data_IF_243000822420
#
_entry.id   IF_243000822420
#
_cell.length_a   1.000
_cell.length_b   1.000
_cell.length_c   1.000
_cell.angle_alpha   90.00
_cell.angle_beta   90.00
_cell.angle_gamma   90.00
#
_symmetry.space_group_name_H-M   'P 1'
#
loop_
_entity.id
_entity.type
_entity.pdbx_description
1 polymer ?
#
# COMPACT_ATOMS: atom_id res chain seq x y z
N UNK A 1 1.18 12.39 21.02
CA UNK A 1 -0.05 11.98 19.70
C UNK A 1 0.38 13.53 19.21
N UNK A 2 0.70 13.63 18.36
CA UNK A 2 0.36 14.71 16.85
C UNK A 2 -0.91 15.57 16.67
N UNK A 3 -0.93 16.38 16.90
CA UNK A 3 -2.38 17.41 16.76
C UNK A 3 -2.56 17.54 15.01
N UNK A 4 -3.69 17.05 15.00
CA UNK A 4 -3.97 16.99 13.40
C UNK A 4 -4.27 18.68 12.98
N UNK A 5 -3.56 18.79 12.20
CA UNK A 5 -3.43 20.77 11.01
C UNK A 5 -3.67 20.01 9.96
N UNK A 6 -4.08 19.14 9.06
CA UNK A 6 -4.82 18.71 7.64
C UNK A 6 -6.15 18.60 8.23
N UNK A 7 -6.99 19.21 7.53
CA UNK A 7 -8.35 18.52 7.28
C UNK A 7 -9.25 18.25 6.00
N UNK A 8 -9.63 16.98 6.28
CA UNK A 8 -9.42 16.12 5.24
C UNK A 8 -11.43 17.12 4.54
N UNK A 9 -12.24 16.65 5.20
CA UNK A 9 -13.82 17.32 5.02
C UNK A 9 -13.60 18.23 4.49
N UNK A 10 -14.40 18.41 3.09
CA UNK A 10 -13.96 19.94 2.15
C UNK A 10 -12.77 19.89 1.50
N UNK A 11 -11.77 18.81 1.49
CA UNK A 11 -10.84 19.05 0.84
C UNK A 11 -11.06 18.37 -0.67
N UNK A 12 -9.68 18.23 -1.52
CA UNK A 12 -9.86 17.65 -2.70
C UNK A 12 -8.47 16.31 -2.43
N UNK A 13 -9.12 15.36 -2.32
CA UNK A 13 -7.81 14.41 -2.33
C UNK A 13 -7.31 13.84 -3.19
N UNK A 14 -6.68 13.87 -3.59
CA UNK A 14 -5.82 12.99 -5.41
C UNK A 14 -4.98 11.79 -5.20
N UNK A 15 -5.89 10.76 -5.47
CA UNK A 15 -5.22 9.53 -4.99
C UNK A 15 -4.45 8.71 -6.09
N UNK A 16 -3.26 8.52 -6.29
CA UNK A 16 -3.07 7.95 -7.87
C UNK A 16 -2.74 6.36 -7.24
N UNK A 17 -2.93 5.33 -8.22
CA UNK A 17 -3.71 4.26 -8.34
C UNK A 17 -4.73 3.42 -7.11
N UNK A 18 -5.57 4.34 -7.98
CA UNK A 18 -7.05 4.14 -6.54
C UNK A 18 -7.82 3.41 -7.59
N UNK A 19 -7.35 2.69 -8.46
CA UNK A 19 -8.03 1.21 -8.89
C UNK A 19 -7.60 -0.36 -8.30
N UNK A 20 -6.30 0.44 -7.47
CA UNK A 20 -5.67 -0.56 -6.81
C UNK A 20 -6.09 -1.33 -6.03
N UNK A 21 -5.69 -2.45 -5.00
CA UNK A 21 -5.97 -2.95 -3.55
C UNK A 21 -6.25 -1.70 -2.64
N UNK A 22 -4.79 -0.98 -2.15
CA UNK A 22 -5.07 -0.01 -0.92
C UNK A 22 -5.76 1.44 -1.54
N UNK A 23 -6.03 1.80 -2.76
CA UNK A 23 -5.97 2.86 -3.18
C UNK A 23 -7.48 2.61 -3.31
N UNK A 24 -8.49 1.81 -3.93
CA UNK A 24 -9.95 1.37 -3.61
C UNK A 24 -10.14 1.77 -2.40
N UNK A 25 -10.02 1.23 -1.68
CA UNK A 25 -9.98 1.04 0.25
C UNK A 25 -10.29 2.47 0.59
N UNK A 26 -8.95 2.98 0.44
CA UNK A 26 -8.64 4.67 0.86
C UNK A 26 -9.89 5.24 0.40
N UNK A 27 -10.27 5.50 -0.73
CA UNK A 27 -11.10 6.40 -1.14
C UNK A 27 -12.01 5.91 -1.12
N UNK A 28 -12.63 4.45 -0.85
CA UNK A 28 -14.49 4.38 -0.30
C UNK A 28 -14.14 4.60 1.10
N UNK A 29 -13.39 4.71 2.02
CA UNK A 29 -13.08 5.04 3.20
C UNK A 29 -12.89 6.48 3.20
N UNK A 30 -12.69 7.36 2.93
CA UNK A 30 -12.51 8.80 2.80
C UNK A 30 -14.29 9.18 2.01
N UNK A 31 -14.54 8.51 0.98
CA UNK A 31 -15.99 9.34 0.26
C UNK A 31 -17.45 8.69 1.71
N UNK A 32 -17.00 7.86 2.56
CA UNK A 32 -18.09 7.15 3.05
C UNK A 32 -17.79 8.07 4.71
N UNK A 33 -16.56 8.16 5.17
CA UNK A 33 -16.59 9.12 6.34
C UNK A 33 -16.33 10.61 6.34
N UNK A 34 -15.86 11.45 5.28
CA UNK A 34 -15.54 12.59 4.68
C UNK A 34 -16.82 12.83 3.94
N UNK A 35 -17.96 13.47 3.94
CA UNK A 35 -19.72 13.51 3.26
C UNK A 35 -18.90 14.92 2.59
N UNK A 36 -18.18 15.56 2.52
CA UNK A 36 -18.03 16.79 2.10
C UNK A 36 -16.33 16.63 0.95
N UNK A 37 -15.70 15.62 1.35
CA UNK A 37 -14.57 14.80 0.48
C UNK A 37 -14.73 14.65 -0.98
N UNK A 38 -13.90 15.24 -1.70
CA UNK A 38 -13.57 15.21 -2.61
C UNK A 38 -12.30 13.82 -3.28
N UNK A 39 -12.70 13.22 -3.69
CA UNK A 39 -11.81 12.21 -4.38
C UNK A 39 -11.76 12.29 -5.74
N UNK A 40 -10.41 12.85 -6.16
CA UNK A 40 -9.83 12.09 -8.09
C UNK A 40 -8.91 11.20 -7.89
N UNK A 41 -8.79 10.27 -8.59
CA UNK A 41 -8.71 9.07 -8.80
C UNK A 41 -7.26 9.05 -9.99
N UNK A 42 -6.41 8.44 -10.10
CA UNK A 42 -5.73 8.31 -11.38
C UNK A 42 -5.60 6.91 -11.58
N UNK A 43 -5.48 5.84 -12.50
CA UNK A 43 -5.42 4.63 -12.66
C UNK A 43 -4.60 4.19 -14.11
N UNK A 44 -3.63 3.30 -14.53
CA UNK A 44 -3.63 3.17 -15.78
C UNK A 44 -4.25 1.63 -16.03
N UNK A 45 -4.64 1.18 -15.06
CA UNK A 45 -5.47 -0.09 -15.30
C UNK A 45 -4.81 -1.56 -16.03
N UNK A 46 -3.49 -1.32 -15.38
CA UNK A 46 -2.36 -2.43 -15.93
C UNK A 46 -2.98 -3.94 -16.06
N UNK A 47 -2.68 -4.67 -17.03
CA UNK A 47 -2.97 -6.19 -17.12
C UNK A 47 -1.95 -7.17 -16.53
N UNK A 48 -1.77 -6.68 -15.17
CA UNK A 48 -0.49 -7.17 -14.14
C UNK A 48 -1.42 -8.23 -14.01
N UNK A 49 -2.70 -8.00 -13.56
CA UNK A 49 -3.84 -9.03 -13.13
C UNK A 49 -5.21 -8.94 -14.06
N UNK A 50 -5.60 -9.62 -13.69
CA UNK A 50 -7.19 -9.36 -13.95
C UNK A 50 -7.60 -8.07 -13.84
N UNK A 51 -7.90 -7.50 -15.21
CA UNK A 51 -8.42 -6.20 -14.65
C UNK A 51 -10.06 -5.78 -14.22
N UNK A 52 -10.90 -6.87 -14.24
CA UNK A 52 -11.99 -7.22 -14.04
C UNK A 52 -12.20 -6.44 -12.25
N UNK A 53 -11.41 -6.96 -11.55
CA UNK A 53 -11.32 -6.59 -10.21
C UNK A 53 -10.77 -5.25 -9.97
N UNK A 54 -10.06 -4.25 -11.12
CA UNK A 54 -9.89 -2.96 -10.95
C UNK A 54 -11.32 -2.19 -11.20
N UNK A 55 -11.94 -2.69 -12.16
CA UNK A 55 -13.00 -2.20 -13.01
C UNK A 55 -14.31 -2.36 -11.93
N UNK A 56 -14.13 -3.13 -10.82
CA UNK A 56 -15.15 -3.90 -9.36
C UNK A 56 -14.90 -2.60 -8.57
N UNK A 57 -13.86 -2.69 -8.22
CA UNK A 57 -13.45 -1.62 -7.17
C UNK A 57 -13.93 0.05 -8.00
N UNK A 58 -13.75 0.10 -9.29
CA UNK A 58 -14.06 1.56 -9.38
C UNK A 58 -15.57 1.67 -9.94
N UNK A 59 -16.29 0.43 -9.79
CA UNK A 59 -17.87 0.87 -10.06
C UNK A 59 -18.67 0.86 -8.39
N UNK A 60 -17.75 0.70 -7.42
CA UNK A 60 -18.10 0.95 -5.87
C UNK A 60 -18.02 1.96 -5.68
N UNK A 61 -16.76 2.79 -6.59
CA UNK A 61 -16.96 4.01 -5.77
C UNK A 61 -17.37 5.05 -7.00
N UNK A 62 -17.82 4.81 -8.07
CA UNK A 62 -18.36 5.58 -8.76
C UNK A 62 -20.04 5.94 -8.12
N UNK A 63 -20.38 5.21 -7.06
CA UNK A 63 -21.42 5.18 -6.38
C UNK A 63 -21.80 6.52 -5.68
N UNK A 64 -20.99 7.47 -5.47
CA UNK A 64 -21.14 8.41 -5.22
C UNK A 64 -20.67 9.59 -5.72
N UNK A 65 -21.18 9.80 -6.83
CA UNK A 65 -21.62 10.48 -7.63
C UNK A 65 -20.14 11.84 -7.89
N UNK A 66 -20.43 12.63 -8.14
CA UNK A 66 -19.86 13.86 -8.58
C UNK A 66 -18.52 13.93 -7.51
N UNK A 67 -18.64 13.63 -6.05
CA UNK A 67 -17.66 13.44 -5.39
C UNK A 67 -16.44 12.64 -5.52
N UNK A 68 -16.53 11.41 -6.70
CA UNK A 68 -15.61 10.79 -6.77
C UNK A 68 -15.43 11.40 -8.72
N UNK A 69 -14.00 11.33 -8.67
CA UNK A 69 -13.54 11.10 -10.50
C UNK A 69 -12.41 10.35 -10.55
N UNK A 70 -13.04 9.76 -11.69
CA UNK A 70 -11.97 8.72 -12.47
C UNK A 70 -11.22 9.36 -13.60
N UNK A 71 -9.62 9.23 -13.85
CA UNK A 71 -8.89 9.67 -14.65
C UNK A 71 -7.76 8.19 -14.92
N UNK A 72 -8.20 7.85 -16.59
CA UNK A 72 -7.97 6.53 -17.03
C UNK A 72 -6.55 7.24 -17.03
N UNK A 73 -5.34 6.67 -16.94
CA UNK A 73 -4.24 7.28 -17.34
C UNK A 73 -2.95 6.91 -16.63
N UNK A 74 -1.82 6.90 -16.97
CA UNK A 74 -0.52 6.72 -16.25
C UNK A 74 0.47 7.88 -15.39
N UNK A 75 0.83 8.13 -14.44
CA UNK A 75 1.29 8.67 -13.48
C UNK A 75 2.79 9.47 -14.14
N UNK A 76 3.47 8.16 -14.91
CA UNK A 76 4.26 9.03 -15.87
C UNK A 76 4.20 9.47 -17.57
N UNK A 77 2.76 10.04 -17.36
CA UNK A 77 2.06 10.57 -18.18
C UNK A 77 2.24 12.20 -18.07
N UNK A 78 3.31 12.81 -17.70
CA UNK A 78 3.29 14.29 -17.08
C UNK A 78 2.00 15.33 -17.25
N UNK A 79 1.54 15.09 -18.88
CA UNK A 79 0.56 16.40 -19.23
C UNK A 79 -0.78 15.92 -18.50
N UNK A 80 -1.03 14.41 -18.08
CA UNK A 80 -1.99 14.06 -17.49
C UNK A 80 -1.87 14.57 -16.03
N UNK A 81 -1.04 14.28 -15.33
CA UNK A 81 -1.05 14.97 -14.33
C UNK A 81 -1.01 16.38 -14.05
N UNK A 82 -0.44 17.51 -14.57
CA UNK A 82 -0.46 19.06 -14.69
C UNK A 82 -2.19 18.68 -15.19
N UNK A 83 -2.98 18.30 -16.08
CA UNK A 83 -3.94 19.10 -16.59
C UNK A 83 -5.09 18.24 -15.14
N UNK A 84 -4.84 17.37 -14.03
CA UNK A 84 -5.19 17.01 -12.93
C UNK A 84 -4.72 18.02 -11.96
N UNK A 85 -3.81 18.65 -11.54
CA UNK A 85 -3.56 19.52 -11.04
C UNK A 85 -4.43 20.82 -11.12
N UNK A 86 -4.35 20.83 -12.30
CA UNK A 86 -4.97 22.45 -12.95
C UNK A 86 -6.49 22.04 -12.92
N UNK A 87 -7.28 21.05 -13.25
CA UNK A 87 -8.48 21.25 -13.12
C UNK A 87 -9.28 20.80 -11.74
N UNK A 88 -8.69 20.20 -11.03
CA UNK A 88 -8.92 19.48 -9.37
C UNK A 88 -8.23 20.31 -8.60
N UNK A 89 -7.28 20.70 -8.64
CA UNK A 89 -6.70 21.52 -7.03
C UNK A 89 -6.55 20.60 -6.19
N UNK A 90 -5.74 19.50 -6.37
CA UNK A 90 -5.55 19.20 -4.83
C UNK A 90 -4.79 19.30 -3.83
N UNK A 91 -5.94 19.41 -2.39
CA UNK A 91 -4.28 19.95 -1.36
C UNK A 91 -4.62 18.71 -0.57
N UNK A 92 -4.54 17.39 -0.81
CA UNK A 92 -3.64 16.23 -0.52
C UNK A 92 -3.55 15.16 -1.26
N UNK A 93 -2.72 14.88 -1.62
CA UNK A 93 -2.46 13.59 -2.34
C UNK A 93 -1.44 12.61 -1.99
N UNK A 94 -2.22 11.73 -2.39
CA UNK A 94 -1.48 10.13 -1.57
C UNK A 94 -1.45 9.25 -2.97
N UNK A 95 -0.06 9.41 -2.88
CA UNK A 95 0.84 8.48 -4.18
C UNK A 95 0.79 7.48 -3.49
N UNK A 96 0.18 6.27 -4.04
CA UNK A 96 -0.06 4.79 -4.38
C UNK A 96 0.19 3.82 -5.68
N UNK A 97 -0.18 4.58 -6.36
CA UNK A 97 0.49 3.72 -7.70
C UNK A 97 1.83 3.39 -8.33
N UNK A 98 2.01 2.45 -8.54
CA UNK A 98 3.52 1.95 -8.39
C UNK A 98 3.40 0.64 -9.21
N UNK A 99 4.12 0.09 -10.15
CA UNK A 99 4.60 -0.90 -9.83
C UNK A 99 5.29 -1.93 -9.09
N UNK A 100 4.32 -3.19 -8.32
CA UNK A 100 4.67 -3.39 -7.00
C UNK A 100 5.16 -5.28 -7.63
N UNK A 101 5.73 -5.63 -6.68
CA UNK A 101 5.97 -7.27 -6.80
C UNK A 101 8.17 -7.15 -6.82
N UNK A 102 8.40 -8.02 -6.00
CA UNK A 102 9.80 -7.76 -5.92
C UNK A 102 10.23 -8.85 -7.18
N UNK A 103 9.56 -10.18 -7.64
CA UNK A 103 9.90 -10.90 -8.42
C UNK A 103 9.42 -10.14 -9.69
N UNK A 104 8.21 -9.56 -10.17
CA UNK A 104 8.27 -8.97 -11.85
C UNK A 104 9.17 -8.09 -12.13
N UNK A 105 9.86 -7.19 -11.13
CA UNK A 105 11.07 -6.43 -11.00
C UNK A 105 12.28 -6.95 -11.77
N UNK A 106 12.48 -8.19 -11.77
CA UNK A 106 13.59 -8.85 -12.71
C UNK A 106 12.73 -9.00 -14.00
N UNK A 107 11.87 -9.63 -14.02
CA UNK A 107 11.05 -9.59 -15.37
C UNK A 107 10.66 -8.67 -16.23
N UNK A 108 10.48 -7.45 -15.88
CA UNK A 108 9.96 -6.17 -16.61
C UNK A 108 10.09 -4.94 -15.47
N UNK A 109 11.78 -4.80 -16.10
CA UNK A 109 12.55 -3.39 -14.99
C UNK A 109 11.92 -2.36 -15.93
N UNK A 110 11.53 -2.14 -16.60
CA UNK A 110 11.65 -1.16 -17.46
C UNK A 110 10.02 -0.29 -16.69
N UNK A 111 9.23 -1.24 -16.50
CA UNK A 111 7.85 -0.64 -15.58
C UNK A 111 8.14 -0.25 -14.69
N UNK A 112 8.69 -0.47 -14.11
CA UNK A 112 9.43 -0.25 -12.50
C UNK A 112 10.32 1.40 -12.57
N UNK A 113 10.85 1.50 -13.72
CA UNK A 113 12.02 2.79 -13.88
C UNK A 113 10.01 3.85 -14.75
N UNK A 114 9.65 3.13 -15.26
CA UNK A 114 8.53 4.18 -15.79
C UNK A 114 7.99 4.27 -14.56
N UNK A 115 7.16 3.57 -13.74
CA UNK A 115 6.03 3.99 -12.96
C UNK A 115 6.36 4.61 -11.68
N UNK A 116 7.88 3.96 -11.00
CA UNK A 116 7.91 4.28 -9.23
C UNK A 116 8.88 5.62 -9.58
N UNK A 117 9.93 5.84 -10.62
CA UNK A 117 10.63 6.63 -11.14
C UNK A 117 10.21 7.94 -11.31
N UNK A 118 9.77 8.04 -12.98
CA UNK A 118 9.43 8.61 -13.61
C UNK A 118 7.93 9.23 -13.19
N UNK A 119 7.25 8.51 -12.95
CA UNK A 119 6.16 8.73 -12.06
C UNK A 119 5.50 9.08 -11.07
N UNK A 120 6.72 9.03 -10.04
CA UNK A 120 6.62 9.73 -8.95
C UNK A 120 7.47 11.33 -8.81
N UNK A 121 8.66 11.27 -9.55
CA UNK A 121 8.85 12.31 -10.14
C UNK A 121 8.09 13.23 -10.23
N UNK A 122 6.92 13.37 -11.75
CA UNK A 122 6.43 13.56 -11.89
C UNK A 122 4.84 14.42 -10.87
N UNK A 123 4.58 13.07 -9.67
CA UNK A 123 3.75 13.79 -8.92
C UNK A 123 4.33 14.97 -7.77
N UNK A 124 5.74 14.71 -7.57
CA UNK A 124 6.95 15.86 -6.67
C UNK A 124 6.74 16.98 -7.65
N UNK A 125 6.78 17.24 -9.13
CA UNK A 125 7.04 18.31 -9.50
C UNK A 125 5.38 19.11 -9.54
N UNK A 126 4.81 18.46 -9.95
CA UNK A 126 3.10 18.80 -9.67
C UNK A 126 2.33 19.80 -8.07
N UNK A 127 3.39 18.87 -7.18
CA UNK A 127 2.93 19.58 -5.84
C UNK A 127 4.31 20.58 -6.07
N UNK A 128 5.05 20.42 -6.38
CA UNK A 128 5.97 21.60 -5.99
C UNK A 128 5.25 22.69 -6.90
N UNK A 129 5.67 22.61 -8.44
CA UNK A 129 4.12 23.74 -9.06
C UNK A 129 2.69 24.53 -8.24
N UNK A 130 2.52 23.27 -7.51
CA UNK A 130 1.43 23.95 -6.62
C UNK A 130 1.10 24.98 -5.92
N UNK A 131 2.42 25.13 -5.19
CA UNK A 131 2.60 25.96 -4.77
C UNK A 131 3.04 27.36 -5.88
N UNK A 132 2.79 27.74 -6.91
CA UNK A 132 3.26 28.68 -7.73
C UNK A 132 2.00 29.29 -7.42
N UNK A 133 1.65 31.13 -7.98
CA UNK A 133 0.91 31.80 -7.78
C UNK A 133 0.07 31.59 -8.66
N UNK A 134 -1.39 31.72 -7.90
CA UNK A 134 -2.56 30.94 -8.53
C UNK A 134 -2.97 29.55 -8.57
N UNK A 135 -2.10 28.67 -8.22
CA UNK A 135 -2.28 27.58 -7.90
C UNK A 135 -3.06 27.09 -6.42
N UNK A 136 -3.30 26.42 -6.02
CA UNK A 136 -3.89 26.11 -4.74
C UNK A 136 -2.65 24.61 -4.30
N UNK A 137 -1.81 25.18 -3.00
CA UNK A 137 -0.95 24.85 -2.44
C UNK A 137 -1.12 23.11 -2.19
N UNK A 138 -0.64 22.42 -2.42
CA UNK A 138 -0.35 20.88 -1.78
C UNK A 138 -0.11 20.98 -0.12
N UNK A 139 -1.14 20.48 0.70
CA UNK A 139 -1.10 20.56 2.20
C UNK A 139 -0.04 19.58 2.57
N UNK A 140 -0.34 18.43 2.27
CA UNK A 140 0.37 16.80 2.56
C UNK A 140 0.07 15.99 1.54
N UNK A 141 1.79 15.84 1.03
CA UNK A 141 1.97 14.18 0.38
C UNK A 141 1.90 13.20 0.90
N UNK A 142 1.35 12.28 1.00
CA UNK A 142 1.33 11.04 1.25
C UNK A 142 2.14 10.23 -0.08
N UNK A 143 3.09 9.39 0.66
CA UNK A 143 3.52 8.06 -0.54
C UNK A 143 3.48 6.74 0.21
N UNK A 144 3.57 5.85 -0.51
CA UNK A 144 4.14 4.30 -0.43
C UNK A 144 5.51 3.83 -0.95
N UNK A 145 6.29 4.12 0.46
CA UNK A 145 7.30 3.06 0.23
C UNK A 145 6.69 1.38 0.75
N UNK A 146 8.23 0.54 1.34
CA UNK A 146 7.60 -0.87 1.22
C UNK A 146 8.84 -0.81 2.18
N UNK A 147 8.11 -1.99 2.93
CA UNK A 147 9.10 -2.71 4.06
C UNK A 147 10.19 -3.51 3.14
N UNK A 148 10.35 -3.68 1.68
CA UNK A 148 11.57 -3.86 0.96
C UNK A 148 12.55 -3.11 0.73
N UNK A 149 12.64 -2.13 1.38
CA UNK A 149 13.63 -1.18 2.02
C UNK A 149 15.21 -1.93 2.22
N UNK A 150 14.20 -2.48 3.15
CA UNK A 150 15.21 -2.97 4.30
C UNK A 150 16.37 -3.95 3.82
N UNK A 151 16.16 -4.80 2.82
CA UNK A 151 16.85 -5.38 1.75
C UNK A 151 17.66 -6.48 2.87
N UNK A 152 18.70 -6.52 2.72
CA UNK A 152 19.36 -7.67 3.76
C UNK A 152 19.79 -7.41 4.98
N UNK A 153 19.12 -6.02 5.55
CA UNK A 153 19.22 -5.95 7.38
C UNK A 153 18.60 -7.32 8.04
N UNK A 154 19.74 -7.25 9.02
CA UNK A 154 19.79 -8.58 9.73
C UNK A 154 18.61 -8.20 11.20
N UNK A 155 18.39 -6.58 11.50
CA UNK A 155 17.94 -6.72 12.57
C UNK A 155 16.57 -6.41 12.56
N UNK A 156 15.66 -7.14 13.27
CA UNK A 156 14.53 -7.12 13.51
C UNK A 156 14.33 -6.82 14.94
N UNK A 157 12.62 -6.12 15.43
CA UNK A 157 12.22 -5.36 14.52
C UNK A 157 12.71 -4.35 13.50
N UNK A 158 12.42 -4.19 12.20
CA UNK A 158 12.56 -3.13 11.22
C UNK A 158 12.33 -1.81 11.94
N UNK A 159 13.42 -1.22 12.03
CA UNK A 159 13.37 0.83 12.63
C UNK A 159 13.58 1.26 11.21
N UNK A 160 12.60 2.38 11.51
CA UNK A 160 12.99 3.84 10.14
C UNK A 160 13.93 4.59 10.46
N UNK A 161 15.10 4.07 11.82
CA UNK A 161 15.78 4.79 11.54
C UNK A 161 17.18 3.75 11.41
N UNK A 162 16.96 2.55 11.17
CA UNK A 162 17.72 1.60 10.60
C UNK A 162 18.62 1.85 9.26
N UNK A 163 19.35 2.03 8.74
CA UNK A 163 20.14 2.78 7.50
C UNK A 163 19.47 1.52 6.38
N UNK A 164 19.52 2.20 5.12
CA UNK A 164 18.53 1.27 4.37
C UNK A 164 19.48 1.37 3.09
N UNK A 165 20.17 0.88 2.47
CA UNK A 165 21.73 0.65 1.48
C UNK A 165 21.65 -0.09 0.63
N UNK A 166 20.83 -1.63 1.49
CA UNK A 166 21.39 -2.97 0.56
C UNK A 166 20.21 -3.04 0.24
N UNK A 167 19.64 -3.21 -0.87
CA UNK A 167 18.42 -3.16 -1.38
C UNK A 167 18.57 -5.01 -2.08
N UNK A 168 17.71 -5.69 -1.88
CA UNK A 168 17.96 -7.15 -2.76
C UNK A 168 17.29 -6.92 -4.30
N UNK A 169 16.71 -5.92 -4.95
CA UNK A 169 16.07 -5.96 -6.02
C UNK A 169 15.58 -4.75 -6.26
N UNK A 170 15.40 -4.75 -7.51
CA UNK A 170 15.00 -3.11 -8.28
C UNK A 170 13.95 -2.17 -7.63
N UNK A 171 12.87 -2.97 -7.34
CA UNK A 171 11.31 -2.64 -6.69
C UNK A 171 11.74 -1.68 -5.65
N UNK A 172 13.15 -2.34 -4.67
CA UNK A 172 13.04 -1.92 -3.47
C UNK A 172 14.04 -0.92 -3.77
N UNK A 173 14.72 -1.18 -4.45
CA UNK A 173 15.81 0.33 -5.23
C UNK A 173 14.59 1.70 -5.48
N UNK A 174 14.14 1.34 -6.38
CA UNK A 174 13.08 2.13 -6.80
C UNK A 174 12.27 2.88 -5.45
N UNK A 175 12.29 1.83 -4.59
CA UNK A 175 11.16 2.65 -3.45
C UNK A 175 12.15 3.65 -2.39
N UNK A 176 13.38 2.90 -2.38
CA UNK A 176 14.39 3.59 -1.52
C UNK A 176 14.31 5.35 -2.55
N UNK A 177 14.30 5.05 -3.39
CA UNK A 177 14.61 6.38 -4.27
C UNK A 177 13.80 7.09 -4.34
N UNK A 178 11.92 7.10 -4.31
CA UNK A 178 11.24 7.81 -3.95
C UNK A 178 11.31 8.65 -2.60
N UNK A 179 11.80 7.71 -0.94
CA UNK A 179 12.17 8.00 0.28
C UNK A 179 13.14 9.69 -0.07
N UNK A 180 14.14 8.91 -0.87
CA UNK A 180 15.28 10.57 -1.68
C UNK A 180 14.60 11.29 -2.29
N UNK A 181 14.25 10.95 -2.68
CA UNK A 181 13.68 12.25 -3.86
C UNK A 181 12.55 12.91 -3.17
N UNK A 182 11.64 12.42 -2.31
CA UNK A 182 10.37 13.19 -1.49
C UNK A 182 11.53 14.33 -0.74
N UNK A 183 12.58 13.15 0.54
CA UNK A 183 13.25 13.88 0.96
C UNK A 183 14.11 15.26 0.66
N UNK A 184 14.45 15.05 -0.66
CA UNK A 184 15.15 16.20 -1.42
C UNK A 184 13.91 17.22 -1.61
N UNK A 185 13.08 16.93 -2.50
CA UNK A 185 11.77 17.95 -2.33
C UNK A 185 11.34 18.81 -1.88
N UNK A 186 10.99 18.19 -0.18
CA UNK A 186 10.69 19.07 1.11
C UNK A 186 11.94 19.58 1.50
N UNK A 187 13.09 19.18 1.76
CA UNK A 187 14.43 20.27 2.12
C UNK A 187 14.04 21.65 0.83
N UNK A 188 13.86 21.86 -0.33
CA UNK A 188 14.37 22.38 -1.50
C UNK A 188 12.63 23.04 -1.71
N UNK A 189 11.71 22.63 -1.31
CA UNK A 189 10.22 23.08 -1.65
C UNK A 189 9.65 23.44 -0.60
N UNK A 190 9.96 22.96 0.66
CA UNK A 190 8.89 22.88 1.24
C UNK A 190 7.30 22.29 1.32
N UNK A 191 7.71 21.14 0.58
CA UNK A 191 6.49 20.16 0.35
C UNK A 191 6.50 19.24 1.29
N UNK A 192 5.56 19.29 2.52
CA UNK A 192 5.16 18.22 3.74
C UNK A 192 5.22 16.75 2.98
N UNK A 193 5.64 16.01 3.25
CA UNK A 193 5.45 14.91 2.35
C UNK A 193 5.76 13.36 4.23
N UNK A 194 5.17 12.63 3.78
CA UNK A 194 5.25 11.09 4.82
C UNK A 194 5.33 10.21 3.93
N UNK A 195 5.95 9.32 4.13
CA UNK A 195 6.30 7.81 3.66
C UNK A 195 5.76 7.37 4.12
N UNK A 196 5.18 5.88 3.92
CA UNK A 196 4.84 4.44 4.64
C UNK A 196 5.26 3.43 3.92
N UNK A 197 6.54 2.68 5.09
CA UNK A 197 6.72 1.24 4.41
C UNK A 197 5.59 0.39 4.67
N UNK A 198 5.16 0.04 3.92
CA UNK A 198 4.10 -0.53 3.86
C UNK A 198 4.37 -1.94 4.44
N UNK A 199 4.02 -2.87 5.28
CA UNK A 199 4.41 -4.31 4.80
C UNK A 199 3.68 -5.29 4.47
N UNK A 200 3.35 -6.66 4.58
CA UNK A 200 2.62 -7.55 4.01
C UNK A 200 0.90 -7.13 3.89
N UNK A 201 0.26 -6.60 3.32
CA UNK A 201 -1.18 -6.33 3.43
C UNK A 201 -1.87 -7.14 2.76
N UNK A 202 -3.23 -7.48 3.66
CA UNK A 202 -4.17 -9.01 3.22
C UNK A 202 -5.52 -8.14 3.29
N UNK A 203 -6.74 -8.65 2.89
CA UNK A 203 -7.80 -8.75 2.87
C UNK A 203 -8.86 -8.62 1.65
N UNK A 204 -10.24 -8.21 2.12
CA UNK A 204 -11.16 -8.49 1.21
C UNK A 204 -10.82 -7.69 -0.20
N UNK A 205 -11.24 -7.87 -1.71
CA UNK A 205 -10.89 -7.37 -2.60
C UNK A 205 -9.22 -7.27 -3.20
N UNK A 206 -8.21 -8.06 -2.37
CA UNK A 206 -6.76 -8.03 -2.83
C UNK A 206 -6.60 -7.70 -4.00
N UNK A 207 -4.81 -8.15 -3.74
CA UNK A 207 -3.54 -8.59 -4.87
C UNK A 207 -4.23 -10.31 -5.33
N UNK A 208 -3.98 -10.55 -6.80
CA UNK A 208 -4.15 -11.87 -7.22
C UNK A 208 -2.77 -12.41 -7.14
N UNK A 209 -1.90 -11.57 -6.86
CA UNK A 209 -0.24 -12.27 -7.18
C UNK A 209 0.01 -12.55 -5.48
N UNK A 210 -0.45 -11.85 -4.11
CA UNK A 210 -0.44 -12.15 -2.92
C UNK A 210 -0.56 -13.46 -2.64
N UNK A 211 0.08 -14.10 -1.46
CA UNK A 211 0.65 -15.28 -1.08
C UNK A 211 -1.89 -16.30 -0.97
N UNK A 212 -2.29 -14.90 0.23
CA UNK A 212 -3.37 -15.84 0.79
C UNK A 212 -4.13 -15.68 -0.79
N UNK A 213 -4.42 -15.20 -2.04
CA UNK A 213 -5.40 -15.04 -2.94
C UNK A 213 -4.70 -16.43 -3.95
N UNK A 214 -3.67 -16.14 -3.95
CA UNK A 214 -2.73 -16.85 -5.25
C UNK A 214 -2.92 -18.47 -4.34
N UNK A 215 -2.57 -18.43 -3.00
CA UNK A 215 -3.15 -20.00 -2.86
C UNK A 215 -4.62 -20.76 -2.60
N UNK A 216 -5.39 -19.58 -2.56
CA UNK A 216 -6.77 -19.63 -2.64
C UNK A 216 -7.22 -20.35 -4.11
N UNK A 217 -6.81 -19.19 -5.18
CA UNK A 217 -7.17 -19.87 -6.19
C UNK A 217 -6.20 -21.26 -6.76
N UNK A 218 -4.69 -21.15 -6.25
CA UNK A 218 -4.77 -22.83 -6.36
C UNK A 218 -5.54 -23.87 -6.22
N UNK A 219 -5.85 -23.95 -4.48
CA UNK A 219 -6.15 -24.46 -3.85
C UNK A 219 -7.62 -25.22 -4.32
N UNK A 220 -8.61 -23.96 -4.87
CA UNK A 220 -10.13 -24.13 -5.77
C UNK A 220 -9.81 -24.65 -6.55
N UNK A 221 -8.76 -24.73 -7.74
CA UNK A 221 -8.56 -25.47 -8.48
C UNK A 221 -7.91 -26.50 -8.69
N UNK A 222 -7.65 -27.29 -7.23
CA UNK A 222 -7.13 -28.52 -7.19
C UNK A 222 -5.56 -28.34 -7.43
N UNK A 223 -5.22 -27.51 -7.53
CA UNK A 223 -3.47 -26.79 -7.91
C UNK A 223 -2.48 -27.45 -6.69
N UNK A 224 -1.40 -27.97 -6.64
CA UNK A 224 -0.33 -27.72 -5.41
C UNK A 224 -0.06 -25.86 -5.20
N UNK A 225 -0.16 -25.86 -3.75
CA UNK A 225 0.42 -24.49 -3.11
C UNK A 225 1.85 -25.09 -3.17
N UNK A 226 3.01 -24.10 -2.88
CA UNK A 226 4.73 -24.29 -2.37
C UNK A 226 4.52 -23.35 -1.60
N UNK A 227 5.09 -23.89 -0.57
CA UNK A 227 5.50 -23.09 1.19
C UNK A 227 6.87 -23.13 1.07
N UNK A 228 7.60 -22.01 1.00
CA UNK A 228 8.99 -21.66 0.43
C UNK A 228 9.42 -21.73 2.50
N UNK A 229 11.21 -22.04 2.15
CA UNK A 229 11.98 -22.39 3.06
C UNK A 229 11.26 -23.50 4.16
N UNK A 230 10.33 -23.94 3.43
CA UNK A 230 9.60 -25.51 4.42
C UNK A 230 8.64 -24.74 5.29
N UNK A 231 8.36 -23.17 5.28
CA UNK A 231 7.78 -22.91 6.35
C UNK A 231 8.12 -22.60 7.59
N UNK A 232 9.58 -22.60 7.66
CA UNK A 232 10.27 -21.36 8.55
C UNK A 232 10.53 -20.22 8.18
N UNK A 233 9.24 -19.45 8.06
CA UNK A 233 9.58 -18.12 7.48
C UNK A 233 8.14 -16.99 8.36
N UNK A 234 8.68 -16.13 9.06
CA UNK A 234 7.80 -15.36 9.65
C UNK A 234 7.36 -13.86 8.87
N UNK A 235 6.17 -13.42 8.61
CA UNK A 235 5.53 -12.18 8.12
C UNK A 235 4.72 -11.66 8.48
N UNK A 236 5.25 -10.18 8.77
CA UNK A 236 4.09 -9.30 9.35
C UNK A 236 3.00 -8.96 8.59
N UNK A 237 1.21 -9.63 8.78
CA UNK A 237 0.65 -9.26 7.86
C UNK A 237 -0.60 -8.61 8.64
N UNK A 238 -0.47 -7.61 7.86
CA UNK A 238 -1.08 -6.31 8.20
C UNK A 238 -2.83 -6.16 7.65
N UNK A 239 -3.99 -6.44 7.73
CA UNK A 239 -5.35 -6.17 7.59
C UNK A 239 -5.17 -4.52 6.99
N UNK A 240 -6.06 -4.89 5.93
CA UNK A 240 -6.39 -3.94 4.99
C UNK A 240 -7.19 -2.58 5.39
N UNK A 241 -8.51 -2.96 6.35
CA UNK A 241 -8.71 -1.43 7.26
C UNK A 241 -8.03 -0.81 7.92
N UNK A 242 -6.76 -1.87 8.80
CA UNK A 242 -5.83 -1.34 9.88
C UNK A 242 -5.02 -0.53 8.88
N UNK A 243 -4.49 -1.13 7.51
CA UNK A 243 -3.85 0.21 6.32
C UNK A 243 -4.45 1.44 6.05
N UNK A 244 -5.57 1.19 5.64
CA UNK A 244 -6.45 2.59 5.75
C UNK A 244 -6.86 3.45 6.85
N UNK A 245 -6.83 2.98 7.93
CA UNK A 245 -7.18 3.71 8.78
C UNK A 245 -5.81 4.22 9.24
N UNK A 246 -4.57 3.88 9.24
CA UNK A 246 -3.36 4.55 9.49
C UNK A 246 -3.26 5.75 8.52
N UNK A 247 -3.54 5.48 7.38
CA UNK A 247 -3.15 6.60 6.13
C UNK A 247 -3.73 7.82 6.46
N UNK A 248 -4.75 7.15 6.66
CA UNK A 248 -6.55 8.28 7.22
C UNK A 248 -5.21 9.18 8.01
N UNK A 249 -5.14 8.77 9.53
CA UNK A 249 -4.70 9.58 11.13
C UNK A 249 -3.29 9.88 10.12
N UNK A 250 -2.38 9.67 9.36
CA UNK A 250 -1.02 10.16 8.56
C UNK A 250 -1.72 11.28 8.04
N UNK A 251 -2.43 11.11 7.00
CA UNK A 251 -2.89 12.48 5.83
C UNK A 251 -3.23 13.27 7.01
N UNK A 252 -4.06 13.66 8.19
CA UNK A 252 -4.37 14.41 9.13
C UNK A 252 -3.69 15.46 9.83
N UNK A 253 -2.14 14.93 9.26
CA UNK A 253 -1.03 15.42 10.36
C UNK A 253 0.40 15.52 9.15
N UNK A 254 0.29 17.13 8.69
CA UNK A 254 1.71 16.75 7.64
C UNK A 254 2.63 17.13 8.64
N UNK A 255 4.35 16.65 8.20
CA UNK A 255 4.68 17.41 9.06
C UNK A 255 5.45 18.67 8.62
N UNK A 256 5.64 19.34 9.75
CA UNK A 256 6.37 20.94 9.62
C UNK A 256 7.93 20.90 9.46
N UNK A 257 7.95 22.38 9.29
CA UNK A 257 9.85 22.61 9.11
C UNK A 257 9.98 22.82 10.56
N UNK A 258 10.91 22.28 11.25
CA UNK A 258 11.47 23.00 12.42
C UNK A 258 12.46 22.93 12.64
N UNK A 259 13.24 23.82 13.35
CA UNK A 259 14.65 23.62 13.99
C UNK A 259 15.08 22.56 14.54
N UNK A 260 16.42 22.07 13.98
CA UNK A 260 17.44 21.23 14.86
C UNK A 260 17.63 21.86 16.16
N UNK A 261 18.30 20.45 17.03
CA UNK A 261 19.13 21.14 18.22
C UNK A 261 20.76 21.76 17.27
N UNK A 262 20.98 21.42 16.08
CA UNK A 262 22.17 22.74 16.07
C UNK A 262 21.57 23.92 15.25
N UNK A 263 20.42 24.56 15.37
CA UNK A 263 19.62 25.55 14.44
C UNK A 263 19.71 25.46 12.86
N UNK A 264 20.04 23.96 12.17
CA UNK A 264 19.99 23.99 11.14
C UNK A 264 18.47 23.41 10.62
N UNK A 265 17.39 23.74 9.45
CA UNK A 265 16.29 23.33 9.16
C UNK A 265 16.22 22.15 9.31
N UNK A 266 15.54 21.58 9.70
CA UNK A 266 15.19 20.08 9.18
C UNK A 266 14.01 20.10 8.41
N UNK A 267 13.34 19.95 7.80
CA UNK A 267 12.52 19.56 6.27
C UNK A 267 10.98 18.77 6.86
N UNK A 268 10.34 19.49 6.22
CA UNK A 268 8.83 19.01 6.55
C UNK A 268 8.45 17.34 6.26
N UNK A 269 9.23 16.31 6.43
CA UNK A 269 9.39 15.31 6.15
C UNK A 269 9.72 14.17 7.23
N UNK A 270 8.72 13.15 7.26
CA UNK A 270 8.59 11.71 7.80
C UNK A 270 8.69 10.81 7.22
N UNK A 271 9.18 9.43 7.91
CA UNK A 271 8.98 8.28 7.55
C UNK A 271 8.35 7.49 8.13
N UNK A 272 7.28 6.83 8.51
CA UNK A 272 6.49 5.49 9.08
C UNK A 272 6.69 4.14 8.32
N UNK A 273 6.70 3.16 9.79
CA UNK A 273 6.48 1.92 9.14
C UNK A 273 5.08 1.79 9.19
N UNK A 274 4.59 0.77 8.55
CA UNK A 274 2.94 0.38 8.96
C UNK A 274 2.80 -0.96 8.53
N UNK A 275 2.69 -1.56 9.75
CA UNK A 275 2.74 -3.38 10.44
C UNK A 275 1.84 -3.35 10.97
N UNK A 276 1.51 -4.79 11.33
CA UNK A 276 0.76 -5.39 12.31
C UNK A 276 1.56 -5.33 13.91
N UNK A 277 3.35 -5.24 13.42
CA UNK A 277 4.09 -5.76 14.64
C UNK A 277 4.07 -6.88 15.47
N UNK A 278 3.67 -8.15 14.75
CA UNK A 278 3.14 -9.62 15.22
C UNK A 278 3.81 -10.07 13.74
N UNK A 279 4.68 -11.00 13.92
CA UNK A 279 5.27 -11.20 12.68
C UNK A 279 4.67 -13.08 12.74
N UNK A 280 3.57 -13.85 12.29
CA UNK A 280 2.85 -14.81 11.78
C UNK A 280 3.69 -15.38 11.23
N UNK A 281 3.77 -17.13 11.74
CA UNK A 281 4.25 -18.16 11.00
C UNK A 281 3.30 -18.22 9.94
N UNK A 282 4.42 -19.09 8.99
CA UNK A 282 3.67 -19.18 7.40
C UNK A 282 3.05 -20.32 7.29
N UNK A 283 3.12 -21.14 7.86
CA UNK A 283 2.14 -22.47 8.28
C UNK A 283 1.25 -22.26 9.12
N UNK A 284 1.42 -21.77 10.01
CA UNK A 284 -0.10 -21.41 11.01
C UNK A 284 -1.32 -19.86 9.60
N UNK A 285 -0.18 -19.92 9.36
CA UNK A 285 -0.79 -18.58 8.11
C UNK A 285 -2.01 -19.54 7.66
N UNK A 286 -1.11 -20.40 6.47
CA UNK A 286 -1.65 -21.37 5.76
C UNK A 286 -2.52 -22.31 6.03
N UNK A 287 -2.43 -22.92 7.86
CA UNK A 287 -3.61 -23.47 8.55
C UNK A 287 -4.80 -22.20 8.82
N UNK A 288 -4.71 -21.85 8.96
CA UNK A 288 -5.78 -20.64 9.16
C UNK A 288 -6.48 -20.20 8.14
N UNK A 289 -6.06 -19.82 7.24
CA UNK A 289 -6.50 -19.61 5.23
C UNK A 289 -7.19 -20.72 4.95
N UNK A 290 -6.57 -22.26 5.18
CA UNK A 290 -7.31 -23.40 5.17
C UNK A 290 -8.27 -23.58 6.13
N UNK A 291 -8.51 -23.10 7.38
CA UNK A 291 -9.81 -23.33 7.93
C UNK A 291 -10.77 -22.50 7.40
N UNK A 292 -10.36 -21.01 7.12
CA UNK A 292 -11.66 -20.16 6.95
C UNK A 292 -12.07 -20.59 5.54
N UNK A 293 -11.73 -21.14 4.64
CA UNK A 293 -11.89 -21.64 3.39
C UNK A 293 -13.18 -22.63 3.17
N UNK A 294 -12.81 -23.43 4.20
CA UNK A 294 -13.72 -24.38 4.38
C UNK A 294 -14.74 -24.13 4.96
N UNK A 295 -14.46 -23.14 5.98
CA UNK A 295 -15.81 -22.41 6.90
C UNK A 295 -16.71 -21.68 6.07
N UNK A 296 -15.77 -20.88 4.66
CA UNK A 296 -17.02 -20.51 3.95
C UNK A 296 -17.33 -21.42 2.60
N UNK A 297 -17.53 -22.57 2.98
CA UNK A 297 -17.57 -23.09 2.15
C UNK A 297 -16.92 -23.49 0.47
N UNK A 298 -16.26 -22.72 0.52
CA UNK A 298 -14.76 -22.42 -1.08
C UNK A 298 -14.54 -24.20 -1.06
N UNK A 299 -14.31 -24.65 -0.32
CA UNK A 299 -12.99 -25.93 -0.35
C UNK A 299 -14.47 -26.84 0.64
N UNK A 300 -14.29 -28.37 0.22
CA UNK A 300 -15.19 -29.36 1.37
C UNK A 300 -14.18 -29.38 2.62
N UNK A 301 -15.48 -30.00 3.30
CA UNK A 301 -14.54 -30.37 4.75
C UNK A 301 -13.81 -31.51 4.58
N UNK A 302 -13.72 -32.28 3.72
CA UNK A 302 -12.95 -33.51 3.74
C UNK A 302 -11.69 -32.98 2.62
N UNK A 303 -11.28 -31.96 2.34
CA UNK A 303 -10.28 -31.33 1.68
C UNK A 303 -9.28 -31.91 1.83
N UNK A 304 -8.10 -32.67 1.20
CA UNK A 304 -6.51 -33.62 1.23
C UNK A 304 -5.73 -32.02 1.05
N UNK A 305 -5.27 -31.47 1.98
CA UNK A 305 -4.77 -30.23 2.20
C UNK A 305 -2.52 -30.66 1.86
N UNK A 306 -2.97 -32.15 2.54
CA UNK A 306 -1.48 -32.49 2.26
C UNK A 306 -1.28 -32.99 1.01
N UNK A 307 -1.91 -33.68 -0.26
CA UNK A 307 -1.86 -33.69 -1.09
C UNK A 307 -2.12 -32.56 -2.16
N UNK A 308 -2.36 -31.43 -1.52
CA UNK A 308 -2.20 -29.99 -2.31
C UNK A 308 -1.06 -28.79 -1.61
N UNK A 309 -0.18 -29.74 -1.41
CA UNK A 309 0.97 -28.99 -0.71
C UNK A 309 2.42 -29.28 -0.65
N UNK A 310 3.20 -28.82 -1.45
CA UNK A 310 4.36 -29.13 -1.48
C UNK A 310 5.70 -27.92 -0.70
N UNK A 311 6.63 -28.25 -0.29
CA UNK A 311 7.44 -27.87 1.02
C UNK A 311 8.72 -27.49 0.16
N UNK A 312 9.09 -26.53 -0.15
CA UNK A 312 10.45 -26.54 -1.08
C UNK A 312 11.24 -25.25 -0.47
N UNK A 313 12.78 -25.37 -0.77
CA UNK A 313 13.31 -24.19 -0.29
C UNK A 313 13.59 -22.64 -0.84
N UNK A 314 13.57 -21.92 0.04
CA UNK A 314 13.78 -21.35 0.16
C UNK A 314 14.13 -20.31 -1.21
N UNK A 315 13.42 -18.96 -1.73
CA UNK A 315 13.57 -18.31 -3.19
C UNK A 315 14.89 -17.65 -2.60
N UNK A 316 15.55 -17.20 -3.72
CA UNK A 316 16.59 -16.26 -4.02
C UNK A 316 15.78 -14.80 -3.72
N UNK A 317 16.53 -14.04 -3.15
CA UNK A 317 16.21 -12.87 -2.96
C UNK A 317 14.69 -12.44 -1.55
N UNK A 318 14.80 -13.83 -1.20
CA UNK A 318 13.28 -13.85 -0.05
C UNK A 318 14.49 -13.70 1.38
N UNK A 319 13.70 -13.16 2.83
CA UNK A 319 14.37 -13.33 3.93
C UNK A 319 13.55 -14.32 4.92
N UNK A 320 13.77 -14.50 5.96
CA UNK A 320 13.42 -15.41 6.81
C UNK A 320 12.07 -14.65 7.43
N UNK A 321 12.40 -13.26 8.02
CA UNK A 321 11.46 -12.91 9.13
C UNK A 321 11.51 -11.28 8.47
N UNK A 322 10.01 -10.75 8.37
CA UNK A 322 9.71 -9.58 8.36
C UNK A 322 9.03 -9.17 9.21
N UNK A 323 9.12 -7.92 10.00
CA UNK A 323 8.25 -6.92 10.87
C UNK A 323 8.33 -5.66 11.36
N UNK A 324 7.38 -4.83 11.67
CA UNK A 324 7.37 -3.46 11.39
C UNK A 324 7.68 -3.30 12.96
N UNK A 325 8.89 -2.29 13.18
CA UNK A 325 8.89 -1.65 14.54
C UNK A 325 7.59 -0.77 14.11
N UNK A 326 6.30 -0.33 14.89
CA UNK A 326 5.57 0.55 14.54
C UNK A 326 5.82 1.33 15.31
N UNK A 327 6.29 1.52 16.68
CA UNK A 327 6.58 2.48 17.94
C UNK A 327 6.08 3.97 17.24
N UNK A 328 6.85 4.69 16.36
CA UNK A 328 6.59 5.98 15.87
C UNK A 328 5.61 6.19 15.50
N UNK A 329 4.76 5.35 15.11
CA UNK A 329 3.80 5.41 14.70
C UNK A 329 2.40 5.59 15.43
N UNK A 330 2.52 4.51 16.40
CA UNK A 330 1.59 4.39 17.75
C UNK A 330 1.89 6.03 18.64
N UNK A 331 3.04 6.37 18.77
CA UNK A 331 3.60 7.57 19.51
C UNK A 331 2.96 9.05 19.09
N UNK A 332 2.80 8.89 17.64
CA UNK A 332 2.53 10.16 16.95
C UNK A 332 0.86 10.38 16.62
N UNK A 333 0.35 9.39 16.53
CA UNK A 333 -1.22 9.20 16.12
C UNK A 333 -1.99 8.49 16.92
N UNK A 334 -1.23 7.75 18.15
CA UNK A 334 -2.41 6.89 18.97
C UNK A 334 -2.57 5.38 18.31
N UNK A 335 -2.02 4.93 17.37
CA UNK A 335 -2.54 3.72 16.40
C UNK A 335 -1.93 2.84 16.11
N UNK A 336 -2.00 1.56 16.27
CA UNK A 336 -1.80 0.41 15.89
C UNK A 336 -2.44 -0.84 15.25
N UNK A 337 -1.85 -0.81 14.14
CA UNK A 337 -2.75 -2.20 13.60
C UNK A 337 -2.70 -3.03 14.55
N UNK A 338 -3.70 -4.26 14.28
CA UNK A 338 -4.35 -5.05 15.52
C UNK A 338 -5.66 -6.21 15.44
N UNK A 339 -5.84 -6.02 14.21
CA UNK A 339 -6.57 -7.44 13.38
C UNK A 339 -5.99 -8.24 13.64
N UNK A 340 -6.98 -9.44 14.10
CA UNK A 340 -5.97 -11.00 14.66
C UNK A 340 -5.62 -11.52 12.76
N UNK A 341 -4.77 -12.01 12.26
CA UNK A 341 -4.96 -12.99 11.36
C UNK A 341 -6.10 -13.66 10.99
N UNK A 342 -6.60 -14.07 11.78
CA UNK A 342 -8.27 -15.03 11.46
C UNK A 342 -9.28 -14.45 10.93
N UNK A 343 -9.42 -13.39 11.80
CA UNK A 343 -10.47 -11.97 11.64
C UNK A 343 -10.10 -11.78 10.03
N UNK A 344 -8.72 -11.15 9.38
CA UNK A 344 -8.69 -10.68 8.49
C UNK A 344 -9.19 -12.36 7.09
N UNK A 345 -8.52 -13.01 7.48
CA UNK A 345 -8.29 -14.16 6.40
C UNK A 345 -9.99 -14.42 5.98
N UNK A 346 -10.64 -14.63 7.70
CA UNK A 346 -12.28 -15.47 7.63
C UNK A 346 -13.03 -13.79 6.36
N UNK A 347 -12.85 -12.68 6.67
CA UNK A 347 -13.15 -12.06 6.18
C UNK A 347 -13.30 -11.40 4.23
N UNK A 348 -11.77 -12.17 4.08
CA UNK A 348 -11.28 -12.49 2.73
C UNK A 348 -11.99 -13.90 2.21
N UNK A 349 -12.20 -14.91 3.25
CA UNK A 349 -12.74 -15.87 2.53
C UNK A 349 -14.12 -15.92 2.20
N UNK A 350 -14.76 -14.89 2.71
CA UNK A 350 -16.19 -14.60 2.77
C UNK A 350 -16.75 -14.28 1.44
N UNK A 351 -15.63 -12.71 1.49
CA UNK A 351 -15.77 -12.13 0.08
C UNK A 351 -15.37 -13.18 -1.06
N UNK A 352 -14.68 -13.67 -1.27
CA UNK A 352 -14.24 -14.36 -1.56
C UNK A 352 -15.14 -15.48 -2.69
N UNK A 353 -15.85 -16.07 -1.57
CA UNK A 353 -17.01 -17.02 -1.86
C UNK A 353 -18.74 -16.10 -2.40
N UNK A 354 -18.59 -15.02 -1.78
CA UNK A 354 -19.56 -14.25 -2.44
C UNK A 354 -19.47 -13.71 -3.73
N UNK A 355 -17.93 -13.57 -4.14
CA UNK A 355 -17.85 -13.54 -5.53
C UNK A 355 -17.36 -14.56 -6.33
N UNK A 356 -16.71 -15.98 -6.45
CA UNK A 356 -16.62 -16.58 -7.00
C UNK A 356 -17.36 -17.74 -6.95
N UNK A 357 -18.00 -17.97 -6.31
CA UNK A 357 -18.44 -19.37 -5.32
C UNK A 357 -20.19 -18.71 -5.50
N UNK A 358 -20.75 -18.21 -5.75
CA UNK A 358 -22.47 -18.12 -5.97
C UNK A 358 -23.32 -19.28 -5.95
N UNK A 359 -23.00 -20.01 -6.51
CA UNK A 359 -23.83 -21.30 -6.78
C UNK A 359 -23.73 -22.13 -5.41
N UNK A 360 -23.47 -21.90 -4.50
CA UNK A 360 -23.38 -22.71 -3.07
C UNK A 360 -24.56 -22.71 -2.22
#
# INVERSE_FOLDING_TARGET
MLKDNITINGSTVFITGVAGFIGANLAQRLLADYPECRVVGIDSITDYYDTSLKYERLNELEKYGDRFVFVKGSISDRQAIDRIFKDYKPEIVVNLAAQAGVRYSIENPDAYVDSNLIGFYNILEACRHSNDPGNTPVQHLVFASSSSVYGSNKKVPYSTDDKVDNPVSLYAATKKSNELMAHAYAKLYDIPSTGLRFFTVYGPCGRPDMAYFGFTDKLVNGRTIKIFNYGDCKRDFTYIDDIVEGVIRVMRHAPERIKGEDGLPIPPYKIYNIGNNQPENLLDFVRILQDELVSAKILPADFDFDAHTEMVPMQPGDVPVTYADTTPLEQDFGFRPSTPLRTGLRAFAQWYAEKYHTDA
#
